data_IF_995060107656
#
_entry.id   IF_995060107656
#
_cell.length_a   1.000
_cell.length_b   1.000
_cell.length_c   1.000
_cell.angle_alpha   90.00
_cell.angle_beta   90.00
_cell.angle_gamma   90.00
#
_symmetry.space_group_name_H-M   'P 1'
#
loop_
_entity.id
_entity.type
_entity.pdbx_description
1 polymer ?
#
# COMPACT_ATOMS: atom_id res chain seq x y z
N UNK A 1 -18.80 -0.73 -3.64
CA UNK A 1 -17.79 0.20 -3.41
C UNK A 1 -17.48 0.79 -4.33
N UNK A 2 -17.00 2.49 -4.28
CA UNK A 2 -16.05 2.82 -5.46
C UNK A 2 -14.62 2.88 -5.06
N UNK A 3 -13.60 2.08 -5.25
CA UNK A 3 -12.33 2.66 -4.64
C UNK A 3 -11.21 3.52 -5.15
N UNK A 4 -10.88 4.23 -5.04
CA UNK A 4 -9.83 4.87 -5.43
C UNK A 4 -9.34 4.46 -6.47
N UNK A 5 -8.79 4.96 -7.89
CA UNK A 5 -8.41 4.86 -9.17
C UNK A 5 -6.48 4.49 -8.66
N UNK A 6 -5.72 3.49 -8.82
CA UNK A 6 -4.69 2.58 -8.82
C UNK A 6 -4.32 1.99 -7.38
N UNK A 7 -5.73 1.78 -6.69
CA UNK A 7 -6.23 0.87 -5.46
C UNK A 7 -5.59 -0.31 -5.52
N UNK A 8 -4.55 -0.42 -4.60
CA UNK A 8 -3.72 -2.14 -5.58
C UNK A 8 -4.18 -3.58 -4.49
N UNK A 9 -4.40 -2.61 -2.81
CA UNK A 9 -5.03 -3.38 -1.80
C UNK A 9 -5.81 -2.49 -0.96
N UNK A 10 -6.48 -3.03 -0.05
CA UNK A 10 -7.29 -2.98 0.60
C UNK A 10 -7.21 -3.59 2.27
N UNK A 11 -6.93 -2.91 3.18
CA UNK A 11 -6.80 -3.42 4.47
C UNK A 11 -8.11 -3.48 5.18
N UNK A 12 -8.45 -4.47 6.28
CA UNK A 12 -9.48 -5.08 6.96
C UNK A 12 -10.20 -4.02 7.77
N UNK A 13 -9.54 -2.72 7.83
CA UNK A 13 -10.48 -2.06 8.33
C UNK A 13 -11.47 -0.81 6.86
N UNK A 14 -10.92 -1.43 5.87
CA UNK A 14 -11.40 -0.64 4.38
C UNK A 14 -10.47 0.54 4.03
N UNK A 15 -9.28 0.22 4.59
CA UNK A 15 -8.10 1.63 3.86
C UNK A 15 -7.67 1.12 3.05
N UNK A 16 -8.00 1.52 1.66
CA UNK A 16 -7.73 1.92 0.42
C UNK A 16 -6.22 2.22 0.34
N UNK A 17 -5.29 1.12 -0.04
CA UNK A 17 -3.65 1.28 -0.41
C UNK A 17 -3.58 1.09 -1.79
N UNK A 18 -2.26 1.80 -2.54
CA UNK A 18 -1.44 1.48 -3.50
C UNK A 18 0.45 1.12 -3.40
N UNK A 19 0.97 0.75 -3.91
CA UNK A 19 2.12 0.17 -4.25
C UNK A 19 2.68 0.89 -5.62
N UNK A 20 3.46 2.05 -6.13
CA UNK A 20 4.18 2.52 -7.07
C UNK A 20 5.73 2.66 -6.76
N UNK A 21 6.43 1.87 -7.26
CA UNK A 21 7.61 2.23 -7.16
C UNK A 21 8.81 1.80 -5.94
N UNK A 22 7.66 0.86 -5.51
CA UNK A 22 7.71 0.05 -3.91
C UNK A 22 7.78 1.24 -2.75
N UNK A 23 7.33 2.29 -3.32
CA UNK A 23 6.57 3.17 -2.03
C UNK A 23 5.11 3.01 -1.88
N UNK A 24 4.79 3.03 -0.40
CA UNK A 24 3.36 2.58 -0.11
C UNK A 24 2.58 4.25 -0.18
N UNK A 25 1.55 4.20 -0.60
CA UNK A 25 0.53 4.91 -0.50
C UNK A 25 -0.71 4.54 0.27
N UNK A 26 -1.12 5.23 1.49
CA UNK A 26 -2.84 5.04 1.60
C UNK A 26 -3.70 6.06 1.07
N UNK A 27 -5.28 5.87 0.66
CA UNK A 27 -5.72 6.99 0.69
C UNK A 27 -6.59 7.41 2.00
N UNK A 28 -5.88 8.72 1.80
CA UNK A 28 -6.62 9.53 3.10
C UNK A 28 -7.87 10.04 2.31
N UNK A 29 -9.30 9.67 3.27
CA UNK A 29 -10.66 9.92 2.86
C UNK A 29 -11.25 10.86 3.66
N UNK A 30 -10.45 12.08 4.11
CA UNK A 30 -10.74 13.18 4.24
C UNK A 30 -10.04 14.22 3.06
N UNK A 31 -8.78 14.10 2.66
CA UNK A 31 -8.29 15.07 1.80
C UNK A 31 -8.66 14.49 0.18
N UNK A 32 -9.11 13.09 0.17
CA UNK A 32 -9.29 12.57 -1.02
C UNK A 32 -7.97 12.32 -2.13
N UNK A 33 -6.69 12.37 -1.32
CA UNK A 33 -6.02 12.00 -1.98
C UNK A 33 -4.69 10.91 -1.36
N UNK A 34 -3.96 10.32 -2.16
CA UNK A 34 -2.86 9.12 -1.61
C UNK A 34 -1.77 10.29 -1.06
N UNK A 35 -1.87 9.48 0.17
CA UNK A 35 -0.63 10.00 0.99
C UNK A 35 0.47 9.07 1.11
N UNK A 36 1.88 9.01 0.93
CA UNK A 36 3.22 8.21 1.01
C UNK A 36 3.07 7.97 2.42
N UNK A 37 3.21 6.49 2.77
CA UNK A 37 3.26 5.84 4.25
C UNK A 37 5.35 5.96 4.59
N UNK A 38 5.29 7.20 5.15
CA UNK A 38 6.18 7.13 6.17
C UNK A 38 6.66 6.76 7.23
N UNK A 39 6.29 5.25 7.32
CA UNK A 39 6.70 4.41 8.62
C UNK A 39 8.13 3.82 8.68
N UNK A 40 8.18 3.11 9.66
CA UNK A 40 9.00 1.75 9.30
C UNK A 40 8.49 1.06 9.02
N UNK A 41 8.56 0.42 7.94
CA UNK A 41 7.58 -0.15 7.22
C UNK A 41 7.81 -1.72 8.36
N UNK A 42 6.66 -1.92 8.83
CA UNK A 42 7.12 -3.59 9.27
C UNK A 42 6.93 -4.54 8.11
N UNK A 43 8.39 -5.54 8.29
CA UNK A 43 8.40 -6.09 6.88
C UNK A 43 7.80 -7.42 6.64
N UNK A 44 6.87 -7.40 7.71
CA UNK A 44 5.62 -8.70 7.78
C UNK A 44 4.79 -8.23 6.58
N UNK A 45 4.50 -6.83 6.70
CA UNK A 45 3.44 -5.74 5.13
C UNK A 45 4.44 -6.30 4.45
N UNK A 46 5.40 -6.51 3.62
CA UNK A 46 5.74 -6.64 2.77
C UNK A 46 6.43 -7.88 1.99
N UNK A 47 6.63 -8.61 3.21
CA UNK A 47 7.10 -9.91 3.10
C UNK A 47 6.10 -10.64 2.33
N UNK A 48 4.55 -10.37 2.48
CA UNK A 48 3.75 -11.43 1.64
C UNK A 48 3.61 -11.14 0.22
N UNK A 49 4.20 -9.85 -0.13
CA UNK A 49 3.51 -9.39 -1.47
C UNK A 49 5.08 -8.93 -2.12
N UNK A 50 6.32 -9.08 -2.22
CA UNK A 50 7.10 -9.10 -3.12
C UNK A 50 7.78 -10.39 -3.22
N UNK A 51 7.59 -10.85 -4.20
CA UNK A 51 8.27 -11.98 -4.56
C UNK A 51 9.36 -12.09 -4.33
N UNK A 52 10.12 -12.69 -3.31
CA UNK A 52 11.90 -12.68 -3.15
C UNK A 52 12.57 -12.54 -4.29
N UNK A 53 12.98 -11.47 -4.72
CA UNK A 53 14.00 -11.75 -5.76
C UNK A 53 15.02 -12.21 -5.44
N UNK A 54 15.14 -13.88 -6.32
CA UNK A 54 16.12 -14.75 -5.74
C UNK A 54 17.39 -13.72 -5.90
N UNK A 55 17.82 -14.44 -4.64
CA UNK A 55 19.59 -14.48 -4.78
C UNK A 55 19.75 -15.71 -5.28
N UNK A 56 20.66 -15.92 -6.29
CA UNK A 56 21.39 -16.77 -6.98
C UNK A 56 22.47 -17.36 -6.26
#
# INVERSE_FOLDING_TARGET
MTYPAGTTNIENDGTPWKCEENIWYFWNGVIKRWCPYVGLVNQNFLDVRMPLVGEV
#
